data_IF_042528118587
#
_entry.id   IF_042528118587
#
_cell.length_a   1.000
_cell.length_b   1.000
_cell.length_c   1.000
_cell.angle_alpha   90.00
_cell.angle_beta   90.00
_cell.angle_gamma   90.00
#
_symmetry.space_group_name_H-M   'P 1'
#
loop_
_entity.id
_entity.type
_entity.pdbx_description
1 polymer ?
#
# COMPACT_ATOMS: atom_id res chain seq x y z
N UNK A 1 -9.79 -0.17 -8.60
CA UNK A 1 -9.40 0.76 -7.62
C UNK A 1 -10.95 0.70 -6.68
N UNK A 2 -10.67 0.64 -5.09
CA UNK A 2 -11.57 0.49 -4.07
C UNK A 2 -11.34 1.19 -3.17
N UNK A 3 -12.24 1.55 -2.25
CA UNK A 3 -12.07 2.38 -0.92
C UNK A 3 -11.08 1.87 -0.10
N UNK A 4 -10.90 0.82 0.17
CA UNK A 4 -10.07 -0.38 0.72
C UNK A 4 -8.53 -0.08 0.30
N UNK A 5 -8.08 -0.07 -0.84
CA UNK A 5 -7.08 0.37 -1.72
C UNK A 5 -6.88 1.85 -1.20
N UNK A 6 -7.68 2.84 -1.58
CA UNK A 6 -7.28 4.13 -0.83
C UNK A 6 -7.44 4.21 0.47
N UNK A 7 -7.56 3.53 1.04
CA UNK A 7 -7.35 3.77 2.52
C UNK A 7 -5.64 3.39 2.67
N UNK A 8 -5.41 2.33 2.31
CA UNK A 8 -4.34 1.60 2.37
C UNK A 8 -3.15 2.61 2.20
N UNK A 9 -3.24 3.18 0.35
CA UNK A 9 -2.60 3.96 -0.30
C UNK A 9 -2.54 5.46 0.42
N UNK A 10 -3.16 6.08 1.42
CA UNK A 10 -3.27 7.02 2.52
C UNK A 10 -2.24 7.00 3.39
N UNK A 11 -2.77 5.91 4.11
CA UNK A 11 -1.92 5.00 5.17
C UNK A 11 -0.75 4.66 4.97
N UNK A 12 -0.04 4.33 3.66
CA UNK A 12 1.28 4.18 3.52
C UNK A 12 2.24 5.40 3.13
N UNK A 13 1.14 6.26 2.28
CA UNK A 13 1.57 7.87 1.87
C UNK A 13 1.87 8.70 3.72
N UNK A 14 1.27 8.18 4.40
CA UNK A 14 1.80 9.16 5.48
C UNK A 14 2.82 8.46 6.69
N UNK A 15 2.85 6.89 6.46
CA UNK A 15 3.73 6.58 7.19
C UNK A 15 5.16 6.10 6.37
N UNK A 16 4.62 6.13 5.02
CA UNK A 16 5.91 5.96 4.14
C UNK A 16 6.74 4.83 4.54
N UNK A 17 6.37 3.37 5.38
CA UNK A 17 6.62 2.36 5.96
C UNK A 17 5.60 1.43 5.70
N UNK A 18 6.04 0.42 4.72
CA UNK A 18 4.94 -0.70 4.77
C UNK A 18 4.93 -1.46 5.99
N UNK A 19 5.71 -1.74 7.00
CA UNK A 19 5.56 -2.21 7.92
C UNK A 19 4.56 -2.04 8.92
N UNK A 20 4.51 -0.49 9.18
CA UNK A 20 3.94 0.13 10.10
C UNK A 20 2.65 0.78 9.36
N UNK A 21 2.63 0.60 8.17
CA UNK A 21 1.48 0.86 7.33
C UNK A 21 0.13 0.01 7.58
N UNK A 22 0.95 -1.53 7.62
CA UNK A 22 0.61 -2.60 8.10
C UNK A 22 -0.06 -3.03 9.06
N UNK A 23 0.78 -2.50 10.33
CA UNK A 23 0.36 -2.21 11.61
C UNK A 23 -1.11 -1.66 11.70
N UNK A 24 -1.49 -0.71 11.27
CA UNK A 24 -1.80 0.26 11.43
C UNK A 24 -3.23 0.36 10.85
N UNK A 25 -3.09 -0.67 9.77
CA UNK A 25 -4.14 -1.32 8.80
C UNK A 25 -4.96 -2.34 9.50
N UNK A 26 -4.17 -2.94 10.36
CA UNK A 26 -4.36 -4.24 11.09
C UNK A 26 -4.41 -5.63 9.79
N UNK A 27 -3.20 -5.08 9.01
CA UNK A 27 -3.18 -6.56 8.02
C UNK A 27 -1.93 -6.56 7.85
N UNK A 28 -1.35 -8.03 7.52
CA UNK A 28 -0.01 -8.35 7.17
C UNK A 28 0.96 -7.44 5.90
N UNK A 29 2.34 -7.50 6.15
CA UNK A 29 2.69 -6.61 5.26
C UNK A 29 2.73 -7.10 3.85
N UNK A 30 2.62 -8.50 3.41
CA UNK A 30 2.55 -8.89 2.55
C UNK A 30 0.85 -8.72 1.52
N UNK A 31 0.05 -8.33 2.60
CA UNK A 31 -1.42 -7.90 2.21
C UNK A 31 -1.58 -6.66 1.67
N UNK A 32 -0.68 -5.74 2.02
CA UNK A 32 -0.52 -4.47 2.35
C UNK A 32 -0.14 -4.23 0.78
N UNK A 33 1.53 -4.92 0.55
CA UNK A 33 2.13 -4.82 -0.54
C UNK A 33 1.37 -5.36 -1.68
N UNK A 34 0.66 -6.23 -1.86
CA UNK A 34 -0.26 -6.67 -2.73
C UNK A 34 -1.15 -5.81 -3.30
N UNK A 35 -1.89 -5.27 -2.16
CA UNK A 35 -2.83 -4.19 -2.81
C UNK A 35 -2.37 -3.00 -3.13
N UNK A 36 -1.14 -2.75 -3.16
CA UNK A 36 -0.46 -1.50 -3.70
C UNK A 36 0.00 -1.69 -5.03
N UNK A 37 0.62 -2.83 -5.20
CA UNK A 37 1.08 -3.51 -6.57
C UNK A 37 -0.42 -3.58 -7.85
N UNK A 38 -1.41 -4.33 -6.91
CA UNK A 38 -2.99 -4.07 -7.88
C UNK A 38 -3.08 -2.69 -8.31
N UNK A 39 -3.11 -1.90 -7.14
CA UNK A 39 -3.21 -0.18 -7.30
C UNK A 39 -2.43 0.36 -8.79
N UNK A 40 -0.94 -0.14 -8.67
CA UNK A 40 0.07 0.40 -9.28
C UNK A 40 -0.49 -0.10 -10.72
N UNK A 41 -0.73 -1.61 -11.03
CA UNK A 41 -1.55 -2.19 -12.60
C UNK A 41 -2.37 -1.28 -12.74
N UNK A 42 -2.99 -1.35 -12.28
CA UNK A 42 -4.40 -0.53 -12.59
C UNK A 42 -4.14 0.58 -12.81
N UNK A 43 -3.42 1.49 -12.49
CA UNK A 43 -2.85 3.15 -13.25
C UNK A 43 -2.03 3.21 -13.98
N UNK A 44 -1.22 2.08 -14.09
CA UNK A 44 -0.20 1.59 -14.72
C UNK A 44 1.01 2.29 -14.46
N UNK A 45 1.42 2.75 -13.30
CA UNK A 45 2.14 3.59 -12.63
C UNK A 45 3.08 3.20 -11.30
N UNK A 46 4.30 3.59 -10.83
CA UNK A 46 4.69 2.55 -9.79
C UNK A 46 4.41 3.82 -8.60
N UNK A 47 3.60 3.86 -7.72
CA UNK A 47 3.53 4.51 -6.52
C UNK A 47 4.40 4.81 -5.71
N UNK A 48 5.12 3.64 -5.33
CA UNK A 48 5.45 3.29 -4.31
C UNK A 48 7.09 2.72 -4.78
N UNK A 49 8.22 3.24 -4.35
CA UNK A 49 9.73 2.01 -4.82
C UNK A 49 10.00 1.70 -3.52
N UNK A 50 9.98 0.02 -3.24
CA UNK A 50 10.55 -0.58 -2.22
C UNK A 50 11.91 -0.48 -2.02
N UNK A 51 12.74 0.40 -1.07
CA UNK A 51 14.07 0.33 -0.96
C UNK A 51 14.56 -0.92 -0.22
N UNK A 52 15.32 -1.68 -0.65
CA UNK A 52 15.62 -2.81 -0.38
C UNK A 52 16.22 -3.45 0.51
#
# INVERSE_FOLDING_TARGET
MNLKQLEYFSVLAETEHYRRAAELLYITEPSLNRAIRDMEKEMGVRLFEKKG
#
